data_IF_953442073992
#
_entry.id   IF_953442073992
#
_cell.length_a   1.000
_cell.length_b   1.000
_cell.length_c   1.000
_cell.angle_alpha   90.00
_cell.angle_beta   90.00
_cell.angle_gamma   90.00
#
_symmetry.space_group_name_H-M   'P 1'
#
loop_
_entity.id
_entity.type
_entity.pdbx_description
1 polymer ?
2 non-polymer ?
3 non-polymer ?
4 non-polymer ?
5 non-polymer ?
6 water ?
#
# COMPACT_ATOMS: atom_id res chain seq x y z
N UNK A 1 -5.70 16.28 -18.83
CA UNK A 1 -5.37 17.66 -18.37
C UNK A 1 -5.35 17.75 -16.84
N UNK A 2 -4.91 18.89 -16.32
CA UNK A 2 -4.82 19.09 -14.86
C UNK A 2 -6.18 19.12 -14.15
N UNK A 3 -7.28 19.27 -14.91
CA UNK A 3 -8.64 19.15 -14.32
C UNK A 3 -8.97 17.72 -13.82
N UNK A 4 -8.36 16.70 -14.42
CA UNK A 4 -8.62 15.32 -14.02
C UNK A 4 -7.96 14.98 -12.69
N UNK A 5 -8.69 14.27 -11.83
CA UNK A 5 -8.23 13.86 -10.48
C UNK A 5 -8.13 12.30 -10.40
N UNK A 6 -7.38 11.74 -9.43
CA UNK A 6 -7.35 10.29 -9.24
C UNK A 6 -8.76 9.76 -8.92
N UNK A 7 -9.12 8.58 -9.42
CA UNK A 7 -10.38 7.96 -9.08
C UNK A 7 -10.12 6.71 -8.25
N UNK A 8 -9.77 6.90 -6.98
CA UNK A 8 -9.45 5.78 -6.12
C UNK A 8 -10.75 5.20 -5.55
N UNK A 9 -11.17 4.07 -6.11
CA UNK A 9 -12.39 3.41 -5.71
C UNK A 9 -12.18 2.40 -4.62
N UNK A 10 -10.93 1.98 -4.41
CA UNK A 10 -10.62 0.99 -3.35
C UNK A 10 -9.13 1.03 -3.02
N UNK A 11 -8.82 0.97 -1.72
CA UNK A 11 -7.46 0.80 -1.21
C UNK A 11 -7.36 -0.58 -0.64
N UNK A 12 -6.31 -1.32 -0.99
CA UNK A 12 -6.06 -2.59 -0.35
C UNK A 12 -4.67 -2.68 0.26
N UNK A 13 -4.50 -3.61 1.20
CA UNK A 13 -3.17 -3.92 1.70
C UNK A 13 -3.20 -5.30 2.37
N UNK A 14 -2.03 -5.72 2.81
CA UNK A 14 -1.84 -7.03 3.41
C UNK A 14 -2.03 -7.06 4.91
N UNK A 15 -2.52 -5.96 5.49
CA UNK A 15 -2.91 -5.96 6.92
C UNK A 15 -1.74 -5.85 7.89
N UNK A 16 -0.50 -5.84 7.44
CA UNK A 16 0.65 -5.80 8.36
C UNK A 16 0.61 -4.48 9.15
N UNK A 17 1.33 -4.43 10.27
CA UNK A 17 1.55 -3.13 10.91
C UNK A 17 2.39 -2.26 9.96
N UNK A 18 2.45 -0.97 10.26
CA UNK A 18 3.21 -0.06 9.44
C UNK A 18 2.47 0.50 8.25
N UNK A 19 3.06 0.42 7.07
CA UNK A 19 2.43 0.97 5.87
C UNK A 19 1.06 0.34 5.57
N UNK A 20 0.98 -1.00 5.64
CA UNK A 20 -0.30 -1.66 5.29
C UNK A 20 -1.44 -1.12 6.18
N UNK A 21 -1.18 -1.02 7.48
CA UNK A 21 -2.20 -0.66 8.46
C UNK A 21 -2.62 0.80 8.30
N UNK A 22 -1.63 1.68 8.03
CA UNK A 22 -1.95 3.05 7.72
C UNK A 22 -2.83 3.16 6.49
N UNK A 23 -2.55 2.38 5.46
CA UNK A 23 -3.42 2.44 4.31
C UNK A 23 -4.88 2.17 4.63
N UNK A 24 -5.12 1.14 5.44
CA UNK A 24 -6.49 0.77 5.80
C UNK A 24 -7.14 1.84 6.70
N UNK A 25 -6.37 2.37 7.66
CA UNK A 25 -6.90 3.35 8.59
C UNK A 25 -7.24 4.62 7.82
N UNK A 26 -6.42 4.96 6.83
CA UNK A 26 -6.67 6.11 5.98
C UNK A 26 -7.97 5.90 5.21
N UNK A 27 -8.09 4.72 4.57
CA UNK A 27 -9.31 4.43 3.79
C UNK A 27 -10.54 4.58 4.68
N UNK A 28 -10.50 3.98 5.86
CA UNK A 28 -11.63 4.04 6.80
C UNK A 28 -11.97 5.50 7.19
N UNK A 29 -10.94 6.28 7.51
CA UNK A 29 -11.11 7.68 7.91
C UNK A 29 -11.79 8.48 6.79
N UNK A 30 -11.45 8.21 5.54
CA UNK A 30 -11.99 8.95 4.38
C UNK A 30 -13.13 8.25 3.62
N UNK A 31 -13.65 7.20 4.24
CA UNK A 31 -14.74 6.39 3.68
C UNK A 31 -14.45 5.97 2.23
N UNK A 32 -13.22 5.57 2.00
CA UNK A 32 -12.85 4.93 0.73
C UNK A 32 -12.99 3.42 0.94
N UNK A 33 -13.69 2.69 0.04
CA UNK A 33 -13.77 1.24 0.17
C UNK A 33 -12.38 0.63 0.30
N UNK A 34 -12.29 -0.46 1.05
CA UNK A 34 -11.01 -1.11 1.25
C UNK A 34 -11.17 -2.61 1.32
N UNK A 35 -10.02 -3.30 1.24
CA UNK A 35 -9.95 -4.72 1.39
C UNK A 35 -8.50 -5.16 1.45
N UNK A 36 -8.28 -6.43 1.13
CA UNK A 36 -6.92 -6.95 1.07
C UNK A 36 -6.85 -8.39 1.52
N UNK A 37 -5.85 -9.06 1.02
CA UNK A 37 -5.56 -10.44 1.39
C UNK A 37 -4.57 -10.47 2.53
N UNK A 38 -4.88 -11.28 3.53
CA UNK A 38 -4.04 -11.50 4.70
C UNK A 38 -3.71 -12.99 4.79
N UNK A 39 -2.68 -13.35 5.57
CA UNK A 39 -2.44 -14.80 5.76
C UNK A 39 -3.61 -15.51 6.39
N UNK A 40 -3.74 -16.82 6.16
CA UNK A 40 -4.64 -17.61 6.98
C UNK A 40 -4.41 -17.28 8.45
N UNK A 41 -5.49 -17.10 9.20
CA UNK A 41 -5.40 -16.73 10.62
C UNK A 41 -5.21 -15.25 10.87
N UNK A 42 -5.20 -14.46 9.80
CA UNK A 42 -5.04 -13.01 9.90
C UNK A 42 -3.71 -12.63 10.59
N UNK A 43 -2.67 -13.38 10.31
CA UNK A 43 -1.42 -13.17 11.02
C UNK A 43 -0.75 -11.85 10.66
N UNK A 44 -0.12 -11.23 11.67
CA UNK A 44 0.61 -9.99 11.50
C UNK A 44 1.54 -9.82 12.70
N UNK A 45 2.52 -8.96 12.54
CA UNK A 45 3.29 -8.48 13.69
C UNK A 45 2.32 -7.82 14.67
N UNK A 46 2.46 -8.13 15.96
CA UNK A 46 1.53 -7.55 16.96
C UNK A 46 0.20 -8.26 17.11
N UNK A 47 -0.01 -9.39 16.46
CA UNK A 47 -1.15 -10.25 16.64
C UNK A 47 -2.18 -10.18 15.53
N UNK A 48 -3.18 -11.03 15.66
CA UNK A 48 -4.29 -11.20 14.72
C UNK A 48 -4.79 -9.80 14.27
N UNK A 49 -4.89 -9.56 12.97
CA UNK A 49 -5.38 -8.26 12.50
C UNK A 49 -6.79 -8.08 13.10
N UNK A 50 -7.04 -6.94 13.78
CA UNK A 50 -8.33 -6.78 14.47
C UNK A 50 -9.54 -7.03 13.57
N UNK A 51 -10.59 -7.59 14.14
CA UNK A 51 -11.74 -8.01 13.37
C UNK A 51 -12.53 -6.84 12.75
N UNK A 52 -12.30 -5.64 13.23
CA UNK A 52 -12.98 -4.48 12.67
C UNK A 52 -12.59 -4.27 11.19
N UNK A 53 -11.41 -4.74 10.79
CA UNK A 53 -10.99 -4.63 9.39
C UNK A 53 -11.57 -5.79 8.56
N UNK A 54 -12.32 -5.43 7.51
CA UNK A 54 -12.94 -6.41 6.63
C UNK A 54 -11.92 -6.84 5.58
N UNK A 55 -11.29 -8.00 5.83
CA UNK A 55 -10.20 -8.52 4.97
C UNK A 55 -10.43 -9.95 4.61
N UNK A 56 -9.66 -10.47 3.66
CA UNK A 56 -9.90 -11.83 3.16
C UNK A 56 -8.68 -12.71 3.43
N UNK A 57 -8.89 -13.90 4.03
CA UNK A 57 -7.81 -14.80 4.33
C UNK A 57 -7.39 -15.65 3.12
N UNK A 58 -6.07 -15.82 3.00
CA UNK A 58 -5.46 -16.75 2.03
C UNK A 58 -5.54 -18.18 2.56
N UNK A 59 -5.31 -19.16 1.69
CA UNK A 59 -5.36 -20.57 2.13
C UNK A 59 -4.27 -21.02 3.10
N UNK A 60 -3.15 -20.33 3.12
CA UNK A 60 -2.06 -20.67 4.03
C UNK A 60 -1.58 -19.45 4.77
N UNK A 61 -0.80 -19.68 5.81
CA UNK A 61 -0.27 -18.61 6.65
C UNK A 61 0.94 -17.85 6.06
N UNK A 62 1.30 -18.12 4.79
CA UNK A 62 2.52 -17.56 4.21
C UNK A 62 2.44 -16.05 3.87
N UNK A 63 3.39 -15.31 4.39
CA UNK A 63 3.46 -13.90 4.05
C UNK A 63 3.66 -13.62 2.55
N UNK A 64 4.63 -14.26 1.93
CA UNK A 64 4.94 -13.98 0.54
C UNK A 64 3.72 -14.18 -0.38
N UNK A 65 2.93 -15.21 -0.13
CA UNK A 65 1.78 -15.53 -0.98
C UNK A 65 0.71 -14.44 -0.87
N UNK A 66 0.49 -13.90 0.34
CA UNK A 66 -0.52 -12.80 0.44
C UNK A 66 0.01 -11.52 -0.21
N UNK A 67 1.29 -11.22 -0.08
CA UNK A 67 1.88 -10.04 -0.76
C UNK A 67 1.73 -10.17 -2.25
N UNK A 68 2.00 -11.35 -2.78
CA UNK A 68 1.84 -11.58 -4.21
C UNK A 68 0.39 -11.34 -4.66
N UNK A 69 -0.56 -11.87 -3.87
CA UNK A 69 -2.02 -11.79 -4.19
C UNK A 69 -2.48 -10.31 -4.23
N UNK A 70 -2.00 -9.49 -3.29
CA UNK A 70 -2.41 -8.06 -3.32
C UNK A 70 -1.87 -7.33 -4.55
N UNK A 71 -0.68 -7.69 -5.01
CA UNK A 71 -0.13 -7.14 -6.26
C UNK A 71 -0.99 -7.54 -7.46
N UNK A 72 -1.42 -8.79 -7.47
CA UNK A 72 -2.18 -9.32 -8.60
C UNK A 72 -3.61 -8.81 -8.61
N UNK A 73 -4.21 -8.58 -7.43
CA UNK A 73 -5.62 -8.26 -7.35
C UNK A 73 -5.86 -6.74 -7.16
N UNK A 74 -5.04 -5.92 -7.83
CA UNK A 74 -5.19 -4.46 -7.84
C UNK A 74 -4.73 -3.92 -9.15
N UNK A 75 -4.97 -2.63 -9.38
CA UNK A 75 -4.55 -1.99 -10.62
C UNK A 75 -3.08 -1.54 -10.60
N UNK A 76 -2.54 -1.29 -9.42
CA UNK A 76 -1.17 -0.87 -9.25
C UNK A 76 -0.81 -0.95 -7.80
N UNK A 77 0.49 -0.86 -7.51
CA UNK A 77 1.04 -0.94 -6.16
C UNK A 77 1.95 0.26 -5.86
N UNK A 78 1.61 0.93 -4.77
CA UNK A 78 2.37 2.04 -4.23
C UNK A 78 3.17 1.46 -3.05
N UNK A 79 4.50 1.59 -3.04
CA UNK A 79 5.37 1.08 -1.97
C UNK A 79 5.99 2.31 -1.28
N UNK A 80 5.80 2.43 0.03
CA UNK A 80 6.29 3.57 0.79
C UNK A 80 7.35 3.07 1.79
N UNK A 81 8.52 3.73 1.84
CA UNK A 81 9.58 3.38 2.76
C UNK A 81 10.39 4.61 3.15
N UNK A 82 11.28 4.38 4.10
CA UNK A 82 12.45 5.23 4.34
C UNK A 82 13.67 4.44 4.00
N UNK A 83 14.28 4.75 2.87
CA UNK A 83 15.45 4.03 2.40
C UNK A 83 15.13 2.97 1.34
N UNK A 84 16.18 2.30 0.87
CA UNK A 84 16.05 1.27 -0.15
C UNK A 84 15.19 0.13 0.36
N UNK A 85 14.41 -0.44 -0.56
CA UNK A 85 13.57 -1.59 -0.22
C UNK A 85 14.35 -2.84 0.17
N UNK A 86 13.88 -3.48 1.24
CA UNK A 86 14.38 -4.77 1.71
C UNK A 86 13.21 -5.67 2.04
N UNK A 87 13.48 -6.96 2.19
CA UNK A 87 12.48 -7.84 2.75
C UNK A 87 11.18 -7.85 1.95
N UNK A 88 10.05 -7.88 2.65
CA UNK A 88 8.75 -8.00 2.01
C UNK A 88 8.45 -6.89 1.02
N UNK A 89 8.92 -5.67 1.33
CA UNK A 89 8.70 -4.54 0.44
C UNK A 89 9.45 -4.71 -0.88
N UNK A 90 10.69 -5.22 -0.81
CA UNK A 90 11.45 -5.49 -2.03
C UNK A 90 10.78 -6.61 -2.85
N UNK A 91 10.23 -7.60 -2.16
CA UNK A 91 9.51 -8.72 -2.81
C UNK A 91 8.27 -8.18 -3.50
N UNK A 92 7.58 -7.25 -2.85
CA UNK A 92 6.39 -6.62 -3.47
C UNK A 92 6.76 -6.05 -4.84
N UNK A 93 7.83 -5.26 -4.86
CA UNK A 93 8.32 -4.63 -6.08
C UNK A 93 8.69 -5.68 -7.14
N UNK A 94 9.37 -6.75 -6.71
CA UNK A 94 9.71 -7.86 -7.60
C UNK A 94 8.44 -8.43 -8.23
N UNK A 95 7.41 -8.71 -7.42
CA UNK A 95 6.18 -9.29 -7.97
C UNK A 95 5.51 -8.32 -8.97
N UNK A 96 5.43 -7.03 -8.61
CA UNK A 96 4.86 -6.08 -9.55
C UNK A 96 5.61 -6.07 -10.91
N UNK A 97 6.94 -6.07 -10.83
CA UNK A 97 7.80 -6.13 -12.04
C UNK A 97 7.53 -7.39 -12.87
N UNK A 98 7.43 -8.54 -12.20
CA UNK A 98 7.25 -9.82 -12.90
C UNK A 98 5.86 -9.99 -13.53
N UNK A 99 4.84 -9.37 -12.94
CA UNK A 99 3.48 -9.44 -13.44
C UNK A 99 3.09 -8.20 -14.25
N UNK A 100 4.03 -7.29 -14.46
CA UNK A 100 3.81 -6.08 -15.26
C UNK A 100 2.70 -5.18 -14.72
N UNK A 101 2.65 -5.08 -13.40
CA UNK A 101 1.71 -4.20 -12.72
C UNK A 101 2.39 -2.87 -12.48
N UNK A 102 1.71 -1.74 -12.72
CA UNK A 102 2.28 -0.46 -12.39
C UNK A 102 2.72 -0.44 -10.94
N UNK A 103 3.86 0.15 -10.69
CA UNK A 103 4.46 0.17 -9.37
C UNK A 103 5.25 1.48 -9.19
N UNK A 104 5.00 2.17 -8.09
CA UNK A 104 5.71 3.35 -7.71
C UNK A 104 6.24 3.17 -6.33
N UNK A 105 7.54 3.31 -6.16
CA UNK A 105 8.18 3.31 -4.86
C UNK A 105 8.52 4.76 -4.48
N UNK A 106 7.93 5.21 -3.38
CA UNK A 106 8.23 6.49 -2.74
C UNK A 106 9.17 6.21 -1.57
N UNK A 107 10.38 6.77 -1.64
CA UNK A 107 11.38 6.71 -0.58
C UNK A 107 11.34 8.09 0.12
N UNK A 108 10.72 8.12 1.30
CA UNK A 108 10.51 9.35 2.04
C UNK A 108 11.77 9.83 2.74
N UNK A 109 12.90 9.16 2.52
CA UNK A 109 14.20 9.79 2.82
C UNK A 109 14.75 10.62 1.65
N UNK A 110 14.17 10.46 0.46
CA UNK A 110 14.69 11.09 -0.74
C UNK A 110 13.79 12.18 -1.29
N UNK A 111 12.51 12.14 -0.93
CA UNK A 111 11.52 13.09 -1.46
C UNK A 111 10.63 13.53 -0.29
N UNK A 112 10.18 14.78 -0.31
CA UNK A 112 9.23 15.24 0.71
C UNK A 112 7.83 14.65 0.48
N UNK A 113 7.01 14.60 1.53
CA UNK A 113 5.66 14.08 1.35
C UNK A 113 4.85 14.92 0.35
N UNK A 114 5.06 16.24 0.34
CA UNK A 114 4.29 17.06 -0.59
C UNK A 114 4.64 16.73 -2.02
N UNK A 115 5.90 16.60 -2.32
CA UNK A 115 6.35 16.32 -3.71
C UNK A 115 5.98 14.88 -4.12
N UNK A 116 6.11 13.96 -3.17
CA UNK A 116 5.68 12.60 -3.40
C UNK A 116 4.21 12.52 -3.79
N UNK A 117 3.37 13.29 -3.10
CA UNK A 117 1.93 13.29 -3.41
C UNK A 117 1.70 13.67 -4.87
N UNK A 118 2.46 14.65 -5.35
CA UNK A 118 2.39 15.05 -6.79
C UNK A 118 2.74 13.89 -7.70
N UNK A 119 3.83 13.20 -7.38
CA UNK A 119 4.21 12.02 -8.16
C UNK A 119 3.14 10.93 -8.17
N UNK A 120 2.54 10.64 -7.00
CA UNK A 120 1.51 9.63 -6.91
C UNK A 120 0.28 10.05 -7.75
N UNK A 121 -0.06 11.31 -7.69
CA UNK A 121 -1.18 11.82 -8.52
C UNK A 121 -0.89 11.58 -10.01
N UNK A 122 0.29 11.95 -10.49
CA UNK A 122 0.62 11.79 -11.90
C UNK A 122 0.56 10.30 -12.29
N UNK A 123 1.08 9.43 -11.42
CA UNK A 123 1.18 8.02 -11.70
C UNK A 123 -0.20 7.35 -11.71
N UNK A 124 -0.99 7.62 -10.67
CA UNK A 124 -2.34 7.01 -10.59
C UNK A 124 -3.21 7.45 -11.76
N UNK A 125 -3.21 8.74 -12.08
CA UNK A 125 -4.10 9.24 -13.15
C UNK A 125 -3.63 8.69 -14.50
N UNK A 126 -2.32 8.77 -14.76
CA UNK A 126 -1.81 8.37 -16.07
C UNK A 126 -1.96 6.88 -16.32
N UNK A 127 -1.92 6.06 -15.25
CA UNK A 127 -2.08 4.62 -15.38
C UNK A 127 -3.51 4.09 -15.09
N UNK A 128 -4.44 5.03 -14.91
CA UNK A 128 -5.85 4.74 -14.59
C UNK A 128 -6.01 3.78 -13.42
N UNK A 129 -5.21 4.00 -12.37
CA UNK A 129 -5.22 3.14 -11.20
C UNK A 129 -6.41 3.54 -10.34
N UNK A 130 -7.34 2.59 -10.13
CA UNK A 130 -8.49 2.83 -9.26
C UNK A 130 -8.50 1.98 -7.99
N UNK A 131 -8.09 0.72 -8.11
CA UNK A 131 -7.88 -0.18 -6.99
C UNK A 131 -6.38 -0.15 -6.71
N UNK A 132 -6.02 0.50 -5.61
CA UNK A 132 -4.65 0.77 -5.26
C UNK A 132 -4.17 -0.08 -4.11
N UNK A 133 -3.17 -0.93 -4.34
CA UNK A 133 -2.48 -1.70 -3.29
C UNK A 133 -1.39 -0.82 -2.70
N UNK A 134 -1.34 -0.73 -1.37
CA UNK A 134 -0.35 0.08 -0.68
C UNK A 134 0.43 -0.88 0.20
N UNK A 135 1.75 -0.81 0.10
CA UNK A 135 2.68 -1.70 0.79
C UNK A 135 3.83 -0.94 1.38
N UNK A 136 4.54 -1.60 2.29
CA UNK A 136 5.75 -1.04 2.88
C UNK A 136 6.12 -1.78 4.16
N UNK A 137 7.20 -1.33 4.80
CA UNK A 137 7.71 -2.09 5.96
C UNK A 137 6.75 -2.17 7.17
N UNK A 138 6.92 -3.21 7.96
CA UNK A 138 6.19 -3.36 9.22
C UNK A 138 6.70 -2.34 10.22
N UNK A 139 5.88 -2.03 11.21
CA UNK A 139 6.24 -1.03 12.22
C UNK A 139 7.49 -1.38 13.00
N UNK A 140 7.68 -2.66 13.27
CA UNK A 140 8.90 -3.08 13.96
C UNK A 140 10.19 -2.81 13.21
N UNK A 141 10.11 -2.67 11.90
CA UNK A 141 11.27 -2.28 11.12
C UNK A 141 11.42 -0.75 10.94
N UNK A 142 10.32 -0.02 11.01
CA UNK A 142 10.36 1.42 10.81
C UNK A 142 9.27 2.05 11.68
N UNK A 143 9.65 2.60 12.83
CA UNK A 143 8.69 3.20 13.74
C UNK A 143 8.00 4.45 13.20
N UNK A 144 8.51 5.05 12.12
CA UNK A 144 7.93 6.25 11.53
C UNK A 144 7.06 5.94 10.32
N UNK A 145 7.02 4.69 9.84
CA UNK A 145 6.33 4.44 8.58
C UNK A 145 4.80 4.56 8.63
N UNK A 146 4.19 4.21 9.77
CA UNK A 146 2.73 4.31 9.88
C UNK A 146 2.29 5.76 9.69
N UNK A 147 2.88 6.65 10.49
CA UNK A 147 2.43 8.05 10.43
C UNK A 147 2.87 8.74 9.12
N UNK A 148 4.03 8.37 8.62
CA UNK A 148 4.47 8.94 7.36
C UNK A 148 3.50 8.58 6.24
N UNK A 149 3.05 7.31 6.25
CA UNK A 149 2.06 6.84 5.29
C UNK A 149 0.75 7.62 5.42
N UNK A 150 0.25 7.77 6.66
CA UNK A 150 -0.96 8.59 6.88
C UNK A 150 -0.80 9.99 6.31
N UNK A 151 0.34 10.62 6.63
CA UNK A 151 0.57 12.01 6.28
C UNK A 151 0.66 12.14 4.75
N UNK A 152 1.33 11.19 4.11
CA UNK A 152 1.45 11.19 2.65
C UNK A 152 0.07 11.06 1.98
N UNK A 153 -0.71 10.07 2.43
CA UNK A 153 -2.03 9.86 1.84
C UNK A 153 -2.94 11.06 2.05
N UNK A 154 -2.80 11.72 3.20
CA UNK A 154 -3.58 12.93 3.43
C UNK A 154 -3.29 14.01 2.39
N UNK A 155 -2.03 14.19 2.04
CA UNK A 155 -1.70 15.21 1.01
C UNK A 155 -2.18 14.75 -0.35
N UNK A 156 -2.00 13.45 -0.65
CA UNK A 156 -2.45 12.89 -1.92
C UNK A 156 -3.97 12.97 -2.14
N UNK A 157 -4.76 12.60 -1.12
CA UNK A 157 -6.25 12.39 -1.29
C UNK A 157 -7.16 13.18 -0.36
N UNK A 158 -6.58 13.92 0.57
CA UNK A 158 -7.34 14.79 1.47
C UNK A 158 -6.88 16.23 1.27
X LIG B 1 5.30 -5.69 2.24
X LIG B 1 5.89 -5.36 3.47
X LIG B 1 3.77 -5.65 2.32
X LIG B 1 3.35 -4.36 2.73
X LIG B 1 3.25 -6.72 3.31
X LIG B 1 1.84 -6.96 3.17
X LIG C 1 11.94 10.22 -6.51
X LIG C 1 11.32 9.78 -7.71
X LIG C 1 12.69 9.08 -5.81
X LIG C 1 12.62 7.86 -6.55
X LIG C 1 12.22 8.91 -4.37
X LIG C 1 11.51 7.70 -4.15
X LIG D 1 -2.49 5.35 15.84
X LIG D 1 -1.07 5.32 16.03
X LIG D 1 -0.38 4.06 15.47
X LIG D 1 -1.26 2.89 15.49
X LIG D 1 -2.72 2.99 15.53
X LIG D 1 -3.12 4.19 16.38
X LIG D 1 -0.65 1.56 15.43
X LIG D 1 -0.30 1.32 13.96
X LIG D 1 0.67 -0.03 13.68
X LIG D 1 -0.25 -1.21 13.76
X LIG D 1 1.26 0.15 12.36
X LIG D 1 1.82 -0.12 14.63
X LIG E 1 -14.36 -5.31 -0.48
X LIG E 1 -15.04 -4.04 -0.38
X LIG E 1 -15.71 -3.69 -1.70
X LIG E 1 -14.95 -4.19 -2.80
X LIG E 1 -15.44 -3.72 -4.07
X LIG E 1 -14.87 -4.55 -5.23
X LIG E 1 -13.60 -4.05 -5.69
X LIG E 1 -13.13 -4.70 -6.87
X LIG E 1 -11.65 -5.07 -6.77
X LIG E 1 -11.32 -5.60 -5.48
X LIG E 1 -10.12 -6.34 -5.60
X LIG E 1 -9.30 -6.34 -4.33
X LIG E 1 -10.03 -6.73 -3.16
X LIG F 1 -8.25 -17.03 -2.56
X LIG F 1 -7.87 -16.79 -3.92
X LIG F 1 -8.95 -16.98 -4.85
X LIG F 1 -9.51 -15.63 -5.29
X LIG F 1 -8.85 -15.17 -6.47
X LIG F 1 -8.93 -13.75 -6.68
X LIG F 1 -8.08 -13.32 -7.88
X LIG F 1 -7.03 -12.43 -7.47
X LIG F 1 -6.12 -12.04 -8.51
X LIG F 1 -5.34 -13.20 -9.12
X LIG F 1 -4.87 -14.13 -8.14
X LIG F 1 -4.26 -15.26 -8.76
X LIG F 1 -3.18 -15.86 -7.87
X LIG F 1 -3.82 -16.65 -6.87
X LIG F 1 -2.90 -17.21 -5.94
X LIG F 1 -3.68 -18.13 -5.01
X LIG F 1 -4.80 -17.47 -4.44
X LIG F 1 -5.54 -18.30 -3.52
#
# INVERSE_FOLDING_TARGET
GMDEKPAITKIISGGQTGADRAALDFAIKHHIPYGGWVPKGRLAEGGRVPETYQLQEMPTSDYSKRTEKNVLDSDGTLIISHGILKGGSALTEFFAEQYKKPCLHIDLDRISIEDAATLINSWTVSHHIQVLNIAGPRAGKDPEIYQATMDLLEVFLA
GOL C1 O1 C2 O2 C3 O3
GOL C1 O1 C2 O2 C3 O3
MES O1 C2 C3 N4 C5 C6 C7 C8 S O1S O2S O3S
PG4 O1 C1 C2 O2 C3 C4 O3 C5 C6 O4 C7 C8 O5
PG6 C1 O1 C2 C3 O2 C4 C5 O3 C6 C7 O4 C8 C9 O5 C10 C11 O6 C12
#
